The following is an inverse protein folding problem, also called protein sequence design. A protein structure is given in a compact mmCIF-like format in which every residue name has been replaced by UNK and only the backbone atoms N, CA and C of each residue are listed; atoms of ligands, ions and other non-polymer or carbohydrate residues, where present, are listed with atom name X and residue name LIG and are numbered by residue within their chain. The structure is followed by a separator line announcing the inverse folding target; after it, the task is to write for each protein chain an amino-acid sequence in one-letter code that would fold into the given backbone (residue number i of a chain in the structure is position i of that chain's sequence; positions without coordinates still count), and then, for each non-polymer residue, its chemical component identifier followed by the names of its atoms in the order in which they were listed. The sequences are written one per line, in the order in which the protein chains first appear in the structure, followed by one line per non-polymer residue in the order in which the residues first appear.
data_IF_573039416869
#
_entry.id   IF_573039416869
#
_cell.length_a   1.000
_cell.length_b   1.000
_cell.length_c   1.000
_cell.angle_alpha   90.00
_cell.angle_beta   90.00
_cell.angle_gamma   90.00
#
_symmetry.space_group_name_H-M   'P 1'
#
loop_
_entity.id
_entity.type
_entity.pdbx_description
1 polymer ?
#
# COMPACT_ATOMS: atom_id res chain seq x y z
N UNK A 1 -2.78 -2.92 -5.00
CA UNK A 1 -3.35 -1.74 -4.36
C UNK A 1 -1.68 -1.31 -2.98
N UNK A 2 -1.43 -0.29 -3.15
CA UNK A 2 -0.45 -0.02 -2.24
C UNK A 2 -0.48 1.13 -1.53
N UNK A 3 -0.09 1.49 -0.15
CA UNK A 3 0.41 2.26 0.96
C UNK A 3 1.59 2.59 0.98
N UNK A 4 1.95 3.51 0.64
CA UNK A 4 3.43 4.27 -0.07
C UNK A 4 4.09 4.78 -0.96
N UNK A 5 4.90 4.81 -1.14
CA UNK A 5 5.34 5.68 -2.34
C UNK A 5 6.99 5.27 -2.97
N UNK A 6 7.23 5.59 -4.00
CA UNK A 6 8.85 4.82 -4.60
C UNK A 6 10.03 5.37 -3.95
N UNK A 7 9.74 6.53 -3.01
CA UNK A 7 10.79 6.86 -2.01
C UNK A 7 11.21 6.06 -0.73
N UNK A 8 10.20 4.93 -0.37
CA UNK A 8 10.25 4.34 1.08
C UNK A 8 10.34 3.14 0.44
N UNK A 9 11.74 3.06 2.00
CA UNK A 9 12.62 1.50 0.95
C UNK A 9 12.07 0.20 1.06
N UNK A 10 10.47 -0.10 2.17
CA UNK A 10 9.57 -1.06 2.54
C UNK A 10 8.82 -0.98 0.82
N UNK A 11 8.28 0.14 0.38
CA UNK A 11 7.55 0.29 -0.32
C UNK A 11 8.03 0.01 -2.26
N UNK A 12 9.04 0.93 -2.33
CA UNK A 12 9.70 0.68 -2.91
C UNK A 12 10.47 -0.79 -3.52
N UNK A 13 11.28 -0.97 -2.63
CA UNK A 13 11.64 -2.71 -2.92
C UNK A 13 10.83 -3.70 -3.16
N UNK A 14 9.56 -3.75 -2.21
CA UNK A 14 8.30 -4.72 -2.73
C UNK A 14 7.58 -4.20 -4.27
N UNK A 15 7.50 -3.35 -4.46
CA UNK A 15 7.36 -2.76 -6.03
C UNK A 15 8.43 -3.46 -7.07
N UNK A 16 9.47 -3.35 -6.75
CA UNK A 16 10.56 -3.96 -7.54
C UNK A 16 11.14 -5.63 -7.90
N UNK A 17 10.14 -6.15 -6.65
CA UNK A 17 10.32 -7.84 -6.55
C UNK A 17 9.68 -8.69 -7.61
N UNK A 18 8.94 -7.72 -8.34
CA UNK A 18 8.38 -8.61 -9.43
C UNK A 18 8.14 -7.64 -10.83
N UNK A 19 8.32 -8.39 -11.84
CA UNK A 19 8.20 -7.15 -13.00
C UNK A 19 6.92 -7.39 -13.83
N UNK A 20 6.20 -8.28 -12.98
CA UNK A 20 4.60 -8.55 -13.15
C UNK A 20 3.69 -7.64 -12.79
N UNK A 21 4.23 -6.94 -11.84
CA UNK A 21 3.00 -6.46 -10.69
C UNK A 21 2.36 -5.51 -11.55
N UNK A 22 1.10 -5.09 -11.56
CA UNK A 22 -0.18 -4.45 -12.25
C UNK A 22 -0.29 -3.30 -11.15
N UNK A 23 0.44 -2.66 -10.77
CA UNK A 23 0.44 -1.68 -9.41
C UNK A 23 -0.87 -0.46 -10.00
N UNK A 24 -2.38 -0.65 -9.55
CA UNK A 24 -3.60 -0.46 -10.25
C UNK A 24 -3.74 1.03 -9.43
N UNK A 25 -3.44 1.02 -8.21
CA UNK A 25 -3.30 2.41 -7.52
C UNK A 25 -2.48 2.31 -6.25
N UNK A 26 -2.08 3.22 -5.88
CA UNK A 26 -0.62 3.76 -4.81
C UNK A 26 -1.12 4.92 -3.51
N UNK A 27 -1.36 5.11 -2.66
CA UNK A 27 -1.27 6.11 -1.75
C UNK A 27 -0.32 6.80 -0.88
N UNK A 28 0.29 7.74 -0.60
CA UNK A 28 1.16 8.19 0.62
C UNK A 28 0.48 9.19 1.48
N UNK A 29 1.44 10.05 2.43
CA UNK A 29 0.85 11.21 2.44
C UNK A 29 0.46 12.43 1.78
N UNK A 30 0.86 12.27 0.82
CA UNK A 30 0.94 12.97 0.12
C UNK A 30 -0.03 13.09 -1.53
N UNK A 31 -0.13 12.53 -2.02
CA UNK A 31 -0.81 11.66 -3.31
C UNK A 31 -1.33 10.08 -3.24
N UNK A 32 -2.57 10.61 -3.98
CA UNK A 32 -3.16 9.07 -4.48
C UNK A 32 -2.60 8.77 -6.06
N UNK A 33 -2.18 8.11 -6.19
CA UNK A 33 -1.94 7.00 -7.76
C UNK A 33 -2.89 6.26 -8.14
N UNK A 34 -3.23 6.29 -9.04
CA UNK A 34 -4.44 5.46 -9.79
C UNK A 34 -3.85 5.01 -11.26
N UNK A 35 -3.68 4.44 -12.07
CA UNK A 35 -3.00 3.80 -12.70
C UNK A 35 -4.28 2.45 -13.57
N UNK A 36 -5.65 2.69 -13.80
CA UNK A 36 -6.64 1.55 -14.06
C UNK A 36 -5.90 0.37 -14.76
N UNK A 37 -5.17 0.58 -15.40
CA UNK A 37 -4.88 -0.53 -16.56
C UNK A 37 -2.98 -0.52 -16.83
N UNK A 38 -2.25 -0.88 -15.80
CA UNK A 38 -0.96 -0.53 -16.50
C UNK A 38 -0.33 -1.76 -17.10
N UNK A 39 0.67 -1.22 -17.78
CA UNK A 39 1.33 -2.09 -18.91
C UNK A 39 2.65 -2.56 -17.77
N UNK A 40 2.49 -3.91 -17.48
CA UNK A 40 3.97 -3.92 -16.51
C UNK A 40 5.38 -4.01 -16.30
N UNK A 41 5.72 -3.87 -17.92
CA UNK A 41 6.99 -3.52 -18.28
C UNK A 41 7.89 -2.28 -18.43
N UNK A 42 6.41 -1.19 -19.16
CA UNK A 42 6.79 0.16 -19.12
C UNK A 42 6.66 0.70 -17.39
N UNK A 43 5.58 0.10 -17.08
CA UNK A 43 5.63 0.86 -15.14
C UNK A 43 6.39 0.05 -14.11
N UNK A 44 7.09 -1.29 -14.61
CA UNK A 44 8.12 -1.56 -13.54
C UNK A 44 9.72 -0.72 -13.93
N UNK A 45 9.79 -0.16 -15.10
CA UNK A 45 11.27 0.70 -15.75
C UNK A 45 10.60 1.91 -14.67
N UNK A 46 9.58 2.65 -15.18
CA UNK A 46 9.47 3.62 -14.52
C UNK A 46 9.03 3.90 -12.86
N UNK A 47 8.85 2.77 -12.50
CA UNK A 47 9.41 2.64 -10.74
C UNK A 47 10.24 2.45 -10.84
N UNK A 48 11.31 1.85 -10.98
CA UNK A 48 12.72 1.70 -10.91
C UNK A 48 13.55 2.73 -10.85
N UNK A 49 13.33 3.95 -12.23
CA UNK A 49 13.61 5.41 -12.10
C UNK A 49 13.08 6.18 -11.32
N UNK A 50 11.97 5.75 -10.35
CA UNK A 50 11.06 6.37 -9.21
C UNK A 50 11.94 6.14 -8.10
N UNK A 51 12.94 4.77 -8.08
CA UNK A 51 13.09 4.75 -6.61
C UNK A 51 14.24 4.98 -6.72
N UNK A 52 15.39 5.05 -8.07
CA UNK A 52 16.58 5.27 -7.95
C UNK A 52 16.82 6.70 -7.99
N UNK A 53 15.90 7.78 -7.67
CA UNK A 53 15.58 9.36 -7.80
C UNK A 53 15.63 9.85 -6.22
N UNK A 54 16.34 10.63 -5.85
CA UNK A 54 16.78 11.15 -4.08
C UNK A 54 15.21 11.71 -4.18
N UNK A 55 14.72 11.42 -3.15
CA UNK A 55 13.05 12.03 -2.51
C UNK A 55 12.44 12.41 -3.75
N UNK A 56 11.82 11.37 -4.45
CA UNK A 56 10.75 10.84 -5.26
C UNK A 56 9.47 11.14 -4.33
N UNK A 57 8.93 11.60 -5.52
CA UNK A 57 6.87 10.99 -5.25
C UNK A 57 6.65 10.48 -6.14
N UNK A 58 5.18 10.19 -6.09
CA UNK A 58 4.59 10.02 -7.16
C UNK A 58 4.17 10.82 -7.88
N UNK A 59 4.07 12.30 -7.43
CA UNK A 59 4.61 13.59 -8.54
C UNK A 59 5.27 13.42 -10.01
N UNK A 60 6.55 12.80 -9.67
CA UNK A 60 7.64 12.81 -10.26
C UNK A 60 7.13 11.35 -11.49
N UNK A 61 5.92 10.56 -11.47
CA UNK A 61 6.05 9.34 -12.28
C UNK A 61 5.50 10.27 -13.92
N UNK A 62 5.91 9.32 -14.95
CA UNK A 62 6.21 10.18 -16.21
C UNK A 62 4.22 9.51 -16.29
N UNK A 63 3.69 10.63 -16.46
CA UNK A 63 2.03 10.57 -16.85
C UNK A 63 1.51 10.23 -18.16
N UNK A 64 2.70 10.07 -19.07
CA UNK A 64 2.41 9.13 -20.23
C UNK A 64 2.67 8.00 -20.49
N UNK A 65 2.89 7.36 -19.29
CA UNK A 65 3.01 6.30 -18.67
C UNK A 65 1.72 5.94 -18.07
N UNK A 66 0.81 6.64 -17.34
CA UNK A 66 -0.46 5.75 -16.96
C UNK A 66 -1.54 5.54 -18.21
N UNK A 67 -2.28 4.83 -17.77
CA UNK A 67 -3.01 4.24 -18.71
C UNK A 67 -4.35 5.39 -18.78
N UNK A 68 -5.45 5.09 -19.48
CA UNK A 68 -6.42 6.32 -19.57
C UNK A 68 -7.09 6.03 -18.34
N UNK A 69 -7.82 7.08 -18.19
CA UNK A 69 -8.38 8.12 -16.95
C UNK A 69 -7.67 7.66 -15.49
N UNK A 70 -6.26 7.65 -15.46
CA UNK A 70 -5.78 6.90 -14.11
C UNK A 70 -4.92 8.81 -14.32
N UNK A 71 -4.22 8.95 -13.11
CA UNK A 71 -3.83 10.14 -12.98
C UNK A 71 -3.04 10.34 -11.41
N UNK A 72 -2.38 11.33 -10.95
CA UNK A 72 -1.58 11.47 -9.68
C UNK A 72 -2.68 12.75 -9.19
N UNK A 73 -3.25 12.42 -7.95
CA UNK A 73 -4.01 13.37 -7.30
C UNK A 73 -3.64 13.59 -5.97
N UNK A 74 -3.56 14.85 -5.55
CA UNK A 74 -3.46 15.15 -3.76
C UNK A 74 -3.91 15.04 -3.07
N UNK A 75 -3.51 14.30 -2.04
CA UNK A 75 -4.77 14.02 -1.01
C UNK A 75 -5.03 15.53 -0.20
N UNK A 76 -4.49 16.70 -0.34
CA UNK A 76 -5.07 17.95 0.00
C UNK A 76 -6.21 18.58 -1.02
N UNK A 77 -6.48 18.37 -2.10
CA UNK A 77 -7.53 18.77 -2.89
C UNK A 77 -8.82 18.69 -2.26
N UNK A 78 -9.76 19.34 -2.99
CA UNK A 78 -10.93 19.26 -1.85
C UNK A 78 -11.73 18.75 -2.70
N UNK A 79 -11.45 17.78 -4.08
CA UNK A 79 -12.33 16.86 -4.23
C UNK A 79 -11.58 16.24 -5.76
N UNK A 80 -11.88 15.19 -6.22
CA UNK A 80 -11.17 14.30 -7.22
C UNK A 80 -12.03 13.51 -8.17
N UNK A 81 -12.43 14.05 -9.57
CA UNK A 81 -13.22 13.85 -10.16
C UNK A 81 -12.83 12.43 -10.51
N UNK A 82 -13.73 11.47 -10.90
CA UNK A 82 -14.12 10.12 -11.31
C UNK A 82 -14.19 10.22 -12.19
N UNK A 83 -12.81 9.42 -13.34
CA UNK A 83 -13.64 9.32 -14.89
C UNK A 83 -13.74 7.76 -14.52
N UNK A 84 -14.21 7.33 -15.91
CA UNK A 84 -15.06 6.45 -16.66
C UNK A 84 -14.36 5.09 -15.77
N UNK A 85 -13.11 5.02 -16.43
CA UNK A 85 -12.04 3.61 -15.84
C UNK A 85 -11.98 3.86 -14.20
N UNK A 86 -11.57 5.42 -13.72
CA UNK A 86 -11.81 5.36 -12.03
C UNK A 86 -12.77 4.21 -11.33
N UNK A 87 -14.13 4.98 -11.89
CA UNK A 87 -15.62 4.11 -11.72
C UNK A 87 -15.50 2.91 -11.56
N UNK A 88 -15.33 2.29 -13.16
CA UNK A 88 -15.04 0.97 -12.99
C UNK A 88 -13.82 0.31 -12.09
N UNK A 89 -12.52 0.73 -11.42
CA UNK A 89 -11.99 0.40 -10.84
C UNK A 89 -12.32 0.11 -9.62
N UNK A 90 -13.01 0.99 -9.39
CA UNK A 90 -13.35 1.68 -7.95
C UNK A 90 -15.27 0.46 -7.60
N UNK A 91 -15.33 0.63 -8.99
CA UNK A 91 -17.38 0.17 -8.73
C UNK A 91 -18.03 1.50 -8.30
N UNK A 92 -17.89 2.29 -8.39
CA UNK A 92 -18.49 3.66 -7.90
C UNK A 92 -19.30 4.38 -8.97
N UNK A 93 -20.09 4.95 -8.95
CA UNK A 93 -20.91 5.50 -9.78
C UNK A 93 -21.11 7.38 -9.44
N UNK A 94 -20.06 7.83 -8.46
CA UNK A 94 -20.45 8.97 -8.28
C UNK A 94 -19.28 10.09 -9.30
N UNK A 95 -19.59 11.22 -9.61
CA UNK A 95 -18.84 11.91 -10.10
C UNK A 95 -16.98 12.70 -10.15
N UNK A 96 -17.21 12.60 -8.59
CA UNK A 96 -16.19 13.18 -7.92
C UNK A 96 -16.10 12.37 -6.62
N UNK A 97 -15.00 12.39 -5.79
CA UNK A 97 -14.53 12.31 -4.55
C UNK A 97 -13.75 12.88 -3.77
N UNK A 98 -14.09 13.22 -2.16
CA UNK A 98 -13.13 13.71 -1.27
C UNK A 98 -11.75 12.83 -1.37
N UNK A 99 -10.24 12.91 -1.32
CA UNK A 99 -9.08 12.44 -1.21
C UNK A 99 -9.62 10.89 -0.38
N UNK A 100 -9.95 11.34 1.01
CA UNK A 100 -10.41 10.30 2.19
C UNK A 100 -10.88 9.13 1.30
N UNK A 101 -11.95 9.86 1.10
CA UNK A 101 -13.25 8.85 0.61
C UNK A 101 -12.60 7.71 -0.55
N UNK A 102 -11.95 8.32 -1.41
CA UNK A 102 -11.45 7.86 -2.60
C UNK A 102 -10.51 6.84 -2.35
N UNK A 103 -9.34 6.81 -0.93
CA UNK A 103 -8.32 6.06 -0.79
C UNK A 103 -9.37 4.82 -0.06
N UNK A 104 -10.65 5.12 0.59
CA UNK A 104 -11.54 4.12 1.05
C UNK A 104 -12.27 3.68 0.30
N UNK A 105 -12.20 3.34 -1.05
CA UNK A 105 -12.85 2.56 -2.39
C UNK A 105 -12.05 2.02 -3.06
N UNK A 106 -10.79 2.42 -2.44
CA UNK A 106 -9.19 1.57 -2.85
C UNK A 106 -8.93 0.93 -2.53
N UNK A 107 -9.07 1.40 -1.06
CA UNK A 107 -8.86 -0.22 0.16
C UNK A 107 -9.93 -1.58 -0.23
N UNK A 108 -10.92 -1.05 -0.98
CA UNK A 108 -12.39 -2.23 -1.03
C UNK A 108 -11.94 -2.27 -2.42
N UNK A 109 -11.35 -2.28 -3.53
CA UNK A 109 -11.31 -2.37 -4.49
C UNK A 109 -10.66 -3.76 -5.09
N UNK A 110 -11.30 -4.82 -5.96
CA UNK A 110 -10.92 -6.06 -6.43
C UNK A 110 -9.52 -5.68 -6.55
N UNK A 111 -8.57 -6.91 -6.29
CA UNK A 111 -7.29 -7.29 -6.59
C UNK A 111 -6.68 -8.10 -5.92
N UNK A 112 -5.37 -8.82 -6.64
CA UNK A 112 -4.80 -9.54 -6.47
C UNK A 112 -3.49 -9.70 -4.72
N UNK A 113 -3.11 -8.25 -4.76
CA UNK A 113 -2.70 -7.88 -3.54
C UNK A 113 -2.73 -6.39 -2.88
N UNK A 114 -3.37 -6.36 -1.52
CA UNK A 114 -3.07 -4.91 -0.89
C UNK A 114 -1.54 -5.66 0.11
N UNK A 115 -0.69 -4.40 -0.72
CA UNK A 115 0.36 -4.39 0.29
C UNK A 115 0.67 -3.32 1.15
N UNK A 116 1.06 -2.96 2.43
CA UNK A 116 1.19 -1.65 2.82
C UNK A 116 2.46 -1.50 3.18
N UNK A 117 3.12 -0.96 2.67
CA UNK A 117 4.80 -0.06 2.57
C UNK A 117 5.13 0.71 3.77
N UNK A 118 3.81 1.85 3.86
CA UNK A 118 4.26 3.24 4.92
C UNK A 118 3.13 2.43 6.47
N UNK A 119 3.19 2.93 7.43
CA UNK A 119 3.23 3.17 8.79
C UNK A 119 1.61 3.25 8.84
N UNK A 120 0.73 2.80 9.75
CA UNK A 120 -0.32 2.97 9.77
C UNK A 120 -1.84 2.39 10.20
N UNK A 121 -2.75 2.17 10.72
CA UNK A 121 -3.63 1.38 10.77
C UNK A 121 -5.06 1.48 9.84
N UNK A 122 -5.11 0.90 8.86
CA UNK A 122 -6.01 1.10 7.80
C UNK A 122 -6.99 -0.17 8.08
N UNK A 123 -6.64 -0.89 8.21
CA UNK A 123 -7.60 -2.04 8.32
C UNK A 123 -8.19 -2.92 9.70
N UNK A 124 -9.82 -2.32 10.26
CA UNK A 124 -9.64 -2.94 11.67
C UNK A 124 -10.55 -4.55 11.58
N UNK A 125 -11.33 -4.72 12.41
CA UNK A 125 -12.12 -5.69 12.72
C UNK A 125 -13.41 -5.11 12.32
N UNK A 126 -15.00 -5.59 12.11
CA UNK A 126 -16.07 -5.11 12.38
C UNK A 126 -16.78 -4.70 13.60
N UNK A 127 -16.09 -5.36 14.47
CA UNK A 127 -16.15 -5.49 15.71
C UNK A 127 -15.42 -4.25 16.75
N UNK A 128 -14.68 -3.91 16.20
CA UNK A 128 -13.78 -2.25 16.88
C UNK A 128 -14.18 -1.42 16.39
N UNK A 129 -14.29 -0.27 17.42
CA UNK A 129 -14.30 1.06 17.10
C UNK A 129 -12.74 1.66 16.86
N UNK A 130 -13.14 2.95 16.19
CA UNK A 130 -12.04 3.65 15.27
C UNK A 130 -11.23 4.27 16.74
N UNK A 131 -11.50 4.57 18.19
CA UNK A 131 -11.57 4.77 19.01
C UNK A 131 -10.53 4.08 19.75
N UNK A 132 -10.80 2.55 19.40
CA UNK A 132 -10.12 1.19 20.61
C UNK A 132 -9.01 1.02 19.59
N UNK A 133 -8.83 1.31 18.12
CA UNK A 133 -7.73 1.53 17.60
C UNK A 133 -6.44 2.32 17.80
N UNK A 134 -7.35 3.86 18.21
CA UNK A 134 -6.09 4.40 18.59
C UNK A 134 -5.28 5.54 17.37
N UNK A 135 -5.32 4.90 15.93
CA UNK A 135 -4.59 5.77 15.11
C UNK A 135 -5.32 6.74 14.70
N UNK A 136 -5.68 8.46 15.29
CA UNK A 136 -6.13 9.21 14.64
C UNK A 136 -6.30 9.41 13.27
N UNK A 137 -4.93 9.48 13.01
CA UNK A 137 -4.26 9.76 11.40
C UNK A 137 -5.24 9.23 10.15
N UNK A 138 -5.43 7.68 10.57
CA UNK A 138 -6.00 6.88 9.58
C UNK A 138 -7.33 6.65 9.91
N UNK A 139 -7.82 7.02 10.54
CA UNK A 139 -9.52 6.82 11.12
C UNK A 139 -10.43 7.16 9.89
N UNK A 140 -10.17 8.52 9.36
CA UNK A 140 -10.63 9.15 8.14
C UNK A 140 -11.03 8.12 6.84
N UNK A 141 -10.08 7.06 6.76
CA UNK A 141 -9.49 6.23 5.66
C UNK A 141 -9.59 4.45 5.66
N UNK A 142 -9.74 4.66 7.20
CA UNK A 142 -9.90 3.02 7.60
C UNK A 142 -11.05 2.06 7.69
N UNK A 143 -11.16 1.12 6.87
CA UNK A 143 -12.06 0.08 6.53
C UNK A 143 -12.31 -0.89 7.34
N UNK A 144 -13.23 -1.84 7.30
CA UNK A 144 -13.56 -3.01 7.77
C UNK A 144 -12.73 -4.01 7.38
N UNK A 145 -12.42 -5.10 7.48
CA UNK A 145 -11.59 -6.35 7.01
C UNK A 145 -12.81 -7.17 6.34
N UNK A 146 -14.10 -7.04 6.84
CA UNK A 146 -14.93 -7.52 5.62
C UNK A 146 -15.19 -6.47 4.85
N UNK A 147 -14.95 -5.80 4.45
CA UNK A 147 -14.94 -5.04 2.99
C UNK A 147 -14.02 -5.25 2.37
N UNK A 148 -12.81 -5.70 2.55
CA UNK A 148 -11.55 -6.09 1.88
C UNK A 148 -12.06 -6.90 0.77
N UNK A 149 -11.49 -6.93 -0.70
CA UNK A 149 -11.60 -7.37 -1.55
C UNK A 149 -10.76 -8.24 -2.29
N UNK A 150 -9.44 -7.88 -1.99
CA UNK A 150 -7.96 -8.24 -1.86
C UNK A 150 -7.92 -10.65 -1.56
N UNK A 151 -7.29 -10.83 -2.47
CA UNK A 151 -6.75 -12.03 -2.19
C UNK A 151 -5.88 -12.02 -0.97
N UNK A 152 -4.95 -11.41 -1.05
CA UNK A 152 -3.69 -11.53 -0.24
C UNK A 152 -3.52 -9.89 0.14
N UNK A 153 -3.20 -9.79 1.47
CA UNK A 153 -2.70 -8.88 2.19
C UNK A 153 -1.13 -8.97 2.55
N UNK A 154 -0.10 -7.65 2.37
CA UNK A 154 1.28 -8.07 2.60
C UNK A 154 1.55 -6.84 3.52
N UNK A 155 1.86 -7.25 4.84
CA UNK A 155 2.38 -6.05 5.84
C UNK A 155 4.13 -5.63 6.32
N UNK A 156 4.68 -4.89 4.75
CA UNK A 156 5.74 -4.41 5.20
C UNK A 156 6.28 -3.56 5.56
N UNK A 157 5.00 -2.99 6.37
CA UNK A 157 5.27 -1.89 7.44
C UNK A 157 4.67 -2.41 8.76
N UNK A 158 5.00 -1.48 10.12
CA UNK A 158 4.26 -2.29 10.66
C UNK A 158 2.44 -1.92 10.99
N UNK A 159 1.72 -2.58 11.94
CA UNK A 159 0.47 -2.13 11.87
C UNK A 159 -0.72 -1.66 11.21
N UNK A 160 -0.66 -2.44 9.86
CA UNK A 160 -1.40 -2.10 8.66
C UNK A 160 -2.82 -2.55 8.67
N UNK A 161 -2.66 -3.89 9.58
CA UNK A 161 -4.41 -3.96 10.52
C UNK A 161 -4.37 -4.50 12.05
N UNK A 162 -5.13 -4.29 12.11
CA UNK A 162 -5.35 -4.42 13.60
C UNK A 162 -5.45 -6.44 13.91
N UNK A 163 -4.81 -6.75 15.07
CA UNK A 163 -4.69 -8.28 14.83
C UNK A 163 -6.24 -9.34 15.21
N UNK A 164 -7.38 -8.32 15.12
CA UNK A 164 -9.02 -9.04 14.94
C UNK A 164 -9.19 -8.92 13.42
N UNK A 165 -8.91 -7.82 12.86
CA UNK A 165 -8.72 -7.72 11.52
C UNK A 165 -8.23 -8.84 10.53
N UNK A 166 -6.67 -8.96 11.19
CA UNK A 166 -6.15 -10.38 10.40
C UNK A 166 -7.48 -11.48 10.60
N UNK A 167 -7.30 -11.93 11.93
CA UNK A 167 -8.44 -12.69 12.13
C UNK A 167 -9.53 -13.01 10.95
N UNK A 168 -10.28 -11.91 11.22
CA UNK A 168 -11.72 -12.03 9.91
C UNK A 168 -11.15 -11.77 8.74
N UNK A 169 -10.37 -10.82 8.47
CA UNK A 169 -9.93 -11.48 6.72
C UNK A 169 -9.65 -12.75 6.44
N UNK A 170 -8.39 -13.71 7.52
CA UNK A 170 -8.59 -15.22 7.25
C UNK A 170 -9.85 -15.62 7.43
N UNK A 171 -10.77 -15.71 8.28
CA UNK A 171 -11.57 -16.57 8.27
C UNK A 171 -12.74 -15.92 7.14
N UNK A 172 -13.12 -15.30 6.39
CA UNK A 172 -13.24 -15.09 5.11
C UNK A 172 -12.51 -15.48 3.61
N UNK A 173 -11.33 -16.46 3.79
CA UNK A 173 -10.48 -17.15 3.34
C UNK A 173 -9.51 -16.19 2.46
N UNK A 174 -9.09 -15.22 3.17
CA UNK A 174 -8.00 -13.99 2.66
C UNK A 174 -6.91 -14.37 3.33
N UNK A 175 -5.66 -14.30 2.60
CA UNK A 175 -4.24 -14.92 2.67
C UNK A 175 -3.59 -13.27 3.68
N UNK A 176 -3.51 -13.26 4.92
CA UNK A 176 -2.67 -12.10 5.79
C UNK A 176 -1.77 -12.84 6.62
N UNK A 177 -0.16 -12.89 6.62
CA UNK A 177 -0.25 -12.93 8.07
C UNK A 177 0.41 -11.61 8.96
N UNK A 178 0.95 -12.12 10.54
CA UNK A 178 1.31 -10.54 11.01
C UNK A 178 2.30 -10.07 10.33
N UNK A 179 2.17 -8.94 10.44
CA UNK A 179 3.34 -7.90 10.28
C UNK A 179 4.79 -8.68 11.04
N UNK A 180 5.02 -8.98 12.56
CA UNK A 180 6.49 -8.98 12.32
C UNK A 180 6.53 -10.84 11.53
N UNK A 181 5.57 -11.45 10.85
CA UNK A 181 6.65 -12.54 10.05
C UNK A 181 6.75 -11.72 8.76
N UNK A 182 6.26 -10.58 8.10
CA UNK A 182 6.10 -10.10 6.84
C UNK A 182 7.27 -8.85 6.47
N UNK A 183 7.35 -8.34 8.12
CA UNK A 183 8.87 -7.26 7.74
C UNK A 183 9.79 -7.69 8.34
N UNK A 184 10.34 -9.56 9.07
CA UNK A 184 10.98 -9.31 10.02
C UNK A 184 12.68 -9.51 9.13
N UNK A 185 12.85 -8.84 8.31
CA UNK A 185 14.41 -8.96 7.27
C UNK A 185 14.90 -8.42 7.98
N UNK A 186 14.98 -7.07 8.68
CA UNK A 186 15.39 -6.30 9.27
C UNK A 186 16.57 -6.76 10.33
N UNK A 187 15.61 -7.63 11.19
CA UNK A 187 15.87 -8.27 12.65
C UNK A 187 16.50 -9.38 12.24
N UNK A 188 16.12 -10.52 11.03
CA UNK A 188 17.15 -11.53 10.69
C UNK A 188 18.21 -10.77 9.99
N UNK A 189 18.63 -9.82 9.37
CA UNK A 189 20.29 -9.15 9.30
C UNK A 189 20.52 -9.26 10.10
N UNK A 190 19.82 -8.52 11.36
CA UNK A 190 20.97 -8.00 12.44
C UNK A 190 21.43 -8.47 13.41
N UNK A 191 20.43 -9.83 13.46
CA UNK A 191 20.50 -11.36 14.22
C UNK A 191 22.22 -12.21 13.65
N UNK A 192 22.44 -11.91 12.20
CA UNK A 192 23.10 -12.46 11.29
C UNK A 192 24.21 -11.47 11.35
N UNK A 193 24.66 -10.33 11.62
CA UNK A 193 25.48 -9.07 11.90
C UNK A 193 26.29 -9.35 12.78
N UNK A 194 25.15 -9.36 14.20
CA UNK A 194 25.46 -9.40 15.65
C UNK A 194 26.26 -11.08 16.13
N UNK A 195 25.92 -12.40 15.03
CA UNK A 195 26.58 -13.39 15.23
C UNK A 195 28.07 -13.53 14.93
N UNK A 196 28.16 -12.80 13.86
CA UNK A 196 29.27 -12.94 12.92
C UNK A 196 30.29 -11.49 13.55
N UNK A 197 29.64 -10.50 14.63
CA UNK A 197 30.60 -10.00 15.40
C UNK A 197 30.97 -10.01 16.33
N UNK A 198 30.13 -11.13 17.21
CA UNK A 198 31.10 -11.89 18.14
C UNK A 198 32.32 -13.19 18.22
N UNK A 199 31.93 -13.69 17.00
CA UNK A 199 33.07 -14.79 16.81
C UNK A 199 34.08 -13.89 15.99
N UNK A 200 34.26 -13.03 15.55
CA UNK A 200 34.76 -12.01 14.89
C UNK A 200 35.87 -11.01 16.36
N UNK A 201 35.51 -10.64 16.95
CA UNK A 201 35.53 -9.88 18.37
C UNK A 201 36.26 -10.61 19.22
N UNK A 202 36.08 -11.72 18.95
CA UNK A 202 37.66 -12.93 19.68
C UNK A 202 38.57 -13.05 18.94
N UNK A 203 39.11 -12.91 17.54
CA UNK A 203 40.29 -13.11 17.20
C UNK A 203 40.87 -11.13 16.79
N UNK A 204 40.65 -10.09 17.40
CA UNK A 204 41.04 -9.19 17.34
C UNK A 204 41.24 -8.52 18.70
#
# INVERSE_FOLDING_TARGET
IGCGDMSGDVFGNGMLLSQQTRLIAAFDHRDIFIDPDPDPAASYRERQRLFALPRSSWQDYDKGLISKGGGVFSRTAKSIPLTPEIQNLTGLKSAALAPNDLIRALLKTNADLLWFGGIGTYVKAAGESHLDVGDKANEGVRVDASELRVKVVGEGANLGCTQLARIEFAKKGGRINTDAVDNAAGVDCSDHEVNIKIVLGSVV
#
